data_IF_379507108336
#
_entry.id   IF_379507108336
#
_cell.length_a   1.000
_cell.length_b   1.000
_cell.length_c   1.000
_cell.angle_alpha   90.00
_cell.angle_beta   90.00
_cell.angle_gamma   90.00
#
_symmetry.space_group_name_H-M   'P 1'
#
loop_
_entity.id
_entity.type
_entity.pdbx_description
1 polymer ?
#
# COMPACT_ATOMS: atom_id res chain seq x y z
N UNK A 1 12.29 8.63 -12.88
CA UNK A 1 11.59 8.47 -11.11
C UNK A 1 10.72 9.30 -11.00
N UNK A 2 9.57 7.71 -11.23
CA UNK A 2 8.20 8.31 -11.11
C UNK A 2 7.66 8.76 -9.96
N UNK A 3 7.32 9.74 -9.30
CA UNK A 3 6.62 9.66 -7.92
C UNK A 3 5.22 9.20 -7.85
N UNK A 4 5.14 8.73 -6.53
CA UNK A 4 3.97 7.59 -6.14
C UNK A 4 2.70 8.27 -6.74
N UNK A 5 2.74 9.59 -6.72
CA UNK A 5 1.36 10.42 -7.08
C UNK A 5 1.22 11.00 -8.40
N UNK A 6 2.51 10.43 -9.17
CA UNK A 6 2.43 11.39 -10.80
C UNK A 6 1.84 10.67 -11.89
N UNK A 7 1.52 9.40 -11.96
CA UNK A 7 1.40 8.21 -12.31
C UNK A 7 -0.23 8.50 -13.16
N UNK A 8 -0.60 9.80 -12.87
CA UNK A 8 -1.91 10.15 -12.94
C UNK A 8 -2.16 11.65 -13.32
N UNK A 9 -0.82 12.36 -13.52
CA UNK A 9 -0.86 14.10 -14.03
C UNK A 9 -0.16 13.66 -15.20
N UNK A 10 -0.65 13.34 -16.29
CA UNK A 10 -0.21 13.56 -17.61
C UNK A 10 -0.73 14.88 -18.26
N UNK A 11 0.35 16.09 -18.27
CA UNK A 11 0.87 16.86 -19.27
C UNK A 11 -0.42 17.78 -19.56
N UNK A 12 -0.75 19.01 -19.26
CA UNK A 12 -1.15 20.41 -19.74
C UNK A 12 -0.55 21.32 -19.65
N UNK A 13 0.24 22.17 -20.46
CA UNK A 13 0.70 23.55 -20.65
C UNK A 13 1.81 23.74 -21.56
N UNK A 14 1.99 24.29 -22.86
CA UNK A 14 1.65 25.70 -22.83
C UNK A 14 2.13 25.88 -24.29
N UNK A 15 1.69 26.06 -25.41
CA UNK A 15 1.27 27.95 -25.54
C UNK A 15 1.75 27.98 -27.24
N UNK A 16 1.22 28.99 -27.78
CA UNK A 16 1.98 29.70 -29.01
C UNK A 16 0.96 29.57 -30.02
N UNK A 17 -0.05 30.79 -30.35
CA UNK A 17 -0.81 30.94 -31.35
C UNK A 17 0.01 31.57 -33.12
N UNK A 18 -0.39 31.19 -34.02
CA UNK A 18 -0.25 31.91 -35.13
C UNK A 18 -1.06 31.74 -36.36
N UNK A 19 -1.74 33.11 -36.52
CA UNK A 19 -2.63 32.66 -37.80
C UNK A 19 -2.23 32.69 -38.73
N UNK A 20 -2.42 32.06 -39.90
CA UNK A 20 -1.97 31.66 -41.30
C UNK A 20 -3.37 31.03 -42.31
N UNK A 21 -3.98 31.85 -42.96
CA UNK A 21 -5.38 31.12 -43.77
C UNK A 21 -4.94 30.25 -44.85
N UNK A 22 -5.92 29.36 -45.83
CA UNK A 22 -5.58 28.90 -46.70
C UNK A 22 -6.90 27.81 -46.99
N UNK A 23 -7.69 27.73 -48.07
CA UNK A 23 -9.24 26.94 -48.16
C UNK A 23 -8.24 25.13 -48.37
N UNK A 24 -8.73 24.31 -47.75
CA UNK A 24 -8.56 23.16 -48.13
C UNK A 24 -9.77 21.92 -47.91
N UNK A 25 -10.79 21.18 -48.89
CA UNK A 25 -11.35 20.33 -48.01
C UNK A 25 -11.16 18.94 -47.91
N UNK A 26 -11.23 18.86 -46.24
CA UNK A 26 -11.23 17.96 -45.36
C UNK A 26 -12.08 17.73 -44.44
N UNK A 27 -13.17 17.03 -44.30
CA UNK A 27 -13.97 16.59 -42.99
C UNK A 27 -13.00 16.06 -42.12
N UNK A 28 -11.92 16.63 -41.09
CA UNK A 28 -11.26 15.85 -40.31
C UNK A 28 -12.57 15.58 -39.32
N UNK A 29 -13.02 14.34 -39.06
CA UNK A 29 -14.04 13.90 -38.02
C UNK A 29 -12.41 14.44 -36.69
N UNK A 30 -13.54 15.21 -36.19
CA UNK A 30 -13.06 15.56 -34.73
C UNK A 30 -13.57 14.46 -34.03
N UNK A 31 -13.00 12.95 -33.97
CA UNK A 31 -13.35 12.35 -32.66
C UNK A 31 -12.26 13.16 -31.54
N UNK A 32 -13.13 13.96 -31.02
CA UNK A 32 -12.71 14.68 -29.69
C UNK A 32 -13.11 13.21 -28.95
N UNK A 33 -12.42 12.03 -28.74
CA UNK A 33 -12.53 11.44 -27.73
C UNK A 33 -12.92 12.44 -26.15
N UNK A 34 -13.66 12.41 -25.97
CA UNK A 34 -14.17 12.95 -24.74
C UNK A 34 -13.60 12.18 -23.62
N UNK A 35 -12.49 12.72 -22.96
CA UNK A 35 -11.97 12.12 -21.46
C UNK A 35 -13.29 12.25 -20.62
N UNK A 36 -13.68 10.65 -20.51
CA UNK A 36 -14.50 10.41 -19.88
C UNK A 36 -14.81 10.72 -18.60
N UNK A 37 -15.56 11.62 -18.12
CA UNK A 37 -15.86 12.27 -16.67
C UNK A 37 -15.47 11.06 -15.51
N UNK A 38 -14.41 10.86 -15.34
CA UNK A 38 -13.79 10.06 -14.41
C UNK A 38 -13.59 8.34 -14.98
N UNK A 39 -12.40 8.51 -14.30
CA UNK A 39 -11.44 7.31 -15.20
C UNK A 39 -12.22 6.14 -14.15
N UNK A 40 -13.20 5.58 -14.15
CA UNK A 40 -13.56 4.27 -12.96
C UNK A 40 -12.82 3.13 -13.70
N UNK A 41 -13.05 2.04 -13.09
CA UNK A 41 -12.59 0.80 -13.00
C UNK A 41 -13.03 -0.06 -12.39
N UNK A 42 -13.89 -0.79 -13.27
CA UNK A 42 -14.85 -1.79 -12.40
C UNK A 42 -14.20 -2.80 -12.52
N UNK A 43 -14.12 -3.72 -10.99
CA UNK A 43 -13.67 -4.75 -10.50
C UNK A 43 -15.20 -5.94 -10.60
N UNK A 44 -14.97 -7.04 -11.08
CA UNK A 44 -16.07 -7.89 -10.46
C UNK A 44 -14.99 -9.35 -10.00
N UNK A 45 -15.90 -9.46 -8.85
CA UNK A 45 -15.14 -11.04 -7.97
C UNK A 45 -16.69 -11.94 -8.01
N UNK A 46 -16.13 -13.01 -7.99
CA UNK A 46 -17.34 -14.06 -7.65
C UNK A 46 -17.13 -14.53 -6.45
N UNK A 47 -16.47 -14.21 -5.58
CA UNK A 47 -16.56 -14.30 -4.38
C UNK A 47 -16.72 -12.91 -2.89
N UNK A 48 -17.39 -13.17 -2.13
CA UNK A 48 -17.71 -12.40 -1.41
C UNK A 48 -16.24 -11.66 -0.72
N UNK A 49 -15.98 -10.19 -0.48
CA UNK A 49 -15.10 -9.59 0.44
C UNK A 49 -15.83 -9.12 1.90
N UNK A 50 -15.59 -10.24 2.71
CA UNK A 50 -16.21 -10.07 3.90
C UNK A 50 -15.46 -9.57 4.49
N UNK A 51 -13.92 -8.72 5.03
CA UNK A 51 -13.18 -8.38 5.42
C UNK A 51 -12.48 -7.50 4.20
N UNK A 52 -11.76 -6.32 4.89
CA UNK A 52 -10.78 -5.43 4.34
C UNK A 52 -9.26 -5.25 5.35
N UNK A 53 -9.47 -5.72 6.55
CA UNK A 53 -8.35 -6.16 7.12
C UNK A 53 -7.20 -6.90 6.95
N UNK A 54 -6.39 -6.42 6.98
CA UNK A 54 -4.39 -7.09 6.18
C UNK A 54 -4.04 -8.10 7.25
N UNK A 55 -4.64 -7.78 8.27
CA UNK A 55 -4.70 -9.20 9.37
C UNK A 55 -5.07 -10.03 9.59
N UNK A 56 -6.61 -10.08 8.87
CA UNK A 56 -6.98 -11.51 9.13
C UNK A 56 -7.85 -11.97 7.30
N UNK A 57 -8.20 -11.01 7.05
CA UNK A 57 -8.46 -11.82 5.04
C UNK A 57 -7.35 -11.96 4.58
N UNK A 58 -6.98 -12.58 3.22
CA UNK A 58 -6.01 -12.79 2.39
C UNK A 58 -6.66 -13.64 1.34
N UNK A 59 -7.11 -13.19 0.37
CA UNK A 59 -7.00 -14.08 -0.82
C UNK A 59 -7.16 -13.09 -2.37
N UNK A 60 -7.09 -13.76 -3.50
CA UNK A 60 -6.96 -13.09 -4.92
C UNK A 60 -7.99 -11.51 -4.92
N UNK A 61 -9.39 -12.04 -4.38
CA UNK A 61 -10.17 -10.58 -4.39
C UNK A 61 -10.02 -9.51 -3.07
N UNK A 62 -9.83 -9.94 -1.98
CA UNK A 62 -9.68 -9.26 -0.97
C UNK A 62 -8.00 -8.50 -1.32
N UNK A 63 -6.96 -8.79 -1.99
CA UNK A 63 -5.50 -8.58 -2.04
C UNK A 63 -6.15 -7.13 -2.75
N UNK A 64 -6.98 -7.37 -3.68
CA UNK A 64 -6.61 -5.89 -4.57
C UNK A 64 -7.43 -4.82 -4.24
N UNK A 65 -8.61 -4.94 -3.38
CA UNK A 65 -9.22 -3.89 -2.04
C UNK A 65 -7.59 -4.05 -1.50
N UNK A 66 -7.59 -4.53 -0.59
CA UNK A 66 -6.49 -4.27 0.31
C UNK A 66 -5.13 -3.07 -0.44
N UNK A 67 -4.58 -3.79 -1.59
CA UNK A 67 -3.12 -2.95 -2.05
C UNK A 67 -3.95 -1.50 -2.80
N UNK A 68 -4.91 -1.43 -2.70
CA UNK A 68 -5.81 0.03 -3.42
C UNK A 68 -5.86 1.20 -1.74
N UNK A 69 -5.92 0.13 -0.96
CA UNK A 69 -6.36 1.03 0.43
C UNK A 69 -5.03 1.05 1.51
N UNK A 70 -4.26 0.26 1.75
CA UNK A 70 -3.02 0.12 1.94
C UNK A 70 -1.78 -0.65 1.35
N UNK A 71 -0.59 0.67 1.81
CA UNK A 71 1.02 0.28 1.29
C UNK A 71 1.38 -0.76 2.17
N UNK A 72 2.29 -1.40 2.03
CA UNK A 72 3.56 -2.14 2.35
C UNK A 72 4.72 -1.55 2.00
N UNK A 73 5.53 -2.09 3.07
CA UNK A 73 7.21 -1.49 2.75
C UNK A 73 7.95 -2.10 1.13
N UNK A 74 7.47 -3.00 0.61
CA UNK A 74 7.72 -3.41 -0.87
C UNK A 74 6.38 -3.92 -1.47
N UNK A 75 6.81 -4.07 -2.62
CA UNK A 75 5.24 -4.06 -3.40
C UNK A 75 5.71 -4.93 -5.23
N UNK A 76 4.83 -6.30 -4.97
CA UNK A 76 5.09 -6.76 -6.54
C UNK A 76 4.60 -6.46 -7.47
N UNK A 77 5.59 -5.75 -8.73
CA UNK A 77 5.25 -4.68 -9.93
C UNK A 77 5.39 -5.27 -10.85
N UNK A 78 4.48 -5.39 -11.86
CA UNK A 78 5.27 -5.92 -13.47
C UNK A 78 4.88 -7.21 -13.59
N UNK A 79 5.25 -7.24 -15.33
CA UNK A 79 5.10 -9.01 -16.09
C UNK A 79 6.88 -9.00 -16.39
N UNK A 80 7.88 -9.30 -16.24
CA UNK A 80 7.83 -10.37 -15.20
C UNK A 80 7.59 -9.05 -13.60
N UNK A 81 7.06 -10.10 -12.81
CA UNK A 81 6.84 -9.81 -11.54
C UNK A 81 8.09 -9.35 -10.63
N UNK A 82 8.45 -8.35 -10.17
CA UNK A 82 9.63 -7.63 -9.75
C UNK A 82 9.31 -6.93 -8.36
N UNK A 83 10.26 -7.33 -7.29
CA UNK A 83 9.82 -6.31 -5.75
C UNK A 83 10.42 -5.02 -5.72
N UNK A 84 9.92 -3.99 -5.85
CA UNK A 84 9.92 -2.44 -5.97
C UNK A 84 9.95 -2.10 -4.56
N UNK A 85 10.62 -1.17 -4.31
CA UNK A 85 10.48 -0.57 -2.86
C UNK A 85 9.12 0.31 -3.29
N UNK A 86 8.09 0.06 -2.23
CA UNK A 86 6.94 0.91 -1.87
C UNK A 86 7.13 2.20 -1.16
N UNK A 87 6.76 1.87 0.22
CA UNK A 87 6.62 2.44 1.12
C UNK A 87 8.26 2.79 1.53
N UNK A 88 9.34 1.84 1.56
CA UNK A 88 10.72 2.17 1.94
C UNK A 88 11.43 2.62 0.58
N UNK A 89 12.54 3.41 0.47
CA UNK A 89 13.71 3.80 -0.16
C UNK A 89 14.23 2.54 -0.84
N UNK A 90 14.46 1.71 0.41
CA UNK A 90 15.76 0.81 0.37
C UNK A 90 15.60 -0.15 1.78
N UNK A 91 16.39 -1.08 1.52
CA UNK A 91 16.91 -1.90 2.42
C UNK A 91 18.49 -2.43 2.63
N UNK A 92 19.12 -2.42 4.23
CA UNK A 92 20.18 -3.19 4.57
C UNK A 92 19.49 -5.26 4.69
N UNK A 93 20.89 -5.32 4.27
CA UNK A 93 20.90 -6.83 5.45
C UNK A 93 22.18 -7.13 5.87
N UNK A 94 21.90 -7.66 7.15
CA UNK A 94 23.37 -7.96 8.00
C UNK A 94 24.34 -9.21 7.28
N UNK A 95 25.89 -9.47 7.55
CA UNK A 95 26.42 -10.38 7.18
C UNK A 95 25.85 -11.59 7.70
N UNK A 96 25.46 -11.56 8.67
CA UNK A 96 24.93 -13.05 8.77
C UNK A 96 23.59 -13.57 8.53
N UNK A 97 22.54 -12.43 7.95
CA UNK A 97 21.60 -12.52 7.19
C UNK A 97 20.33 -12.64 7.85
N UNK A 98 20.46 -12.15 9.01
CA UNK A 98 19.04 -12.04 10.19
C UNK A 98 18.88 -10.57 10.36
N UNK A 99 19.57 -10.07 10.29
CA UNK A 99 18.80 -8.17 10.60
C UNK A 99 18.94 -7.68 9.04
N UNK A 100 17.38 -7.25 8.76
CA UNK A 100 16.85 -6.32 7.92
C UNK A 100 16.71 -5.00 8.12
N UNK A 101 17.45 -4.14 7.73
CA UNK A 101 16.91 -2.43 8.65
C UNK A 101 16.58 -1.75 7.07
N UNK A 102 15.13 -1.46 7.04
CA UNK A 102 14.18 -0.45 5.90
C UNK A 102 14.09 0.91 6.18
N UNK A 103 14.27 1.85 5.42
CA UNK A 103 14.55 3.26 5.18
C UNK A 103 13.41 3.67 4.75
N UNK A 104 11.99 4.71 5.09
CA UNK A 104 11.45 4.90 4.82
C UNK A 104 11.07 6.13 4.28
N UNK A 105 10.54 6.00 2.98
CA UNK A 105 9.98 7.56 2.22
C UNK A 105 9.73 8.47 3.52
N UNK A 106 10.32 10.33 3.38
CA UNK A 106 10.16 10.90 4.52
C UNK A 106 8.65 11.68 4.05
N UNK A 107 8.24 11.41 2.57
CA UNK A 107 7.11 12.07 1.73
C UNK A 107 5.84 10.84 2.14
N UNK A 108 5.91 9.80 2.62
CA UNK A 108 4.95 9.06 2.72
C UNK A 108 4.06 9.41 3.78
N UNK A 109 2.63 9.49 3.49
CA UNK A 109 1.53 9.76 4.06
C UNK A 109 0.87 8.79 4.45
N UNK A 110 -0.78 8.91 5.50
CA UNK A 110 -1.21 7.93 5.45
C UNK A 110 -2.57 8.94 4.83
N UNK A 111 -3.82 7.99 4.58
CA UNK A 111 -4.65 8.74 3.90
C UNK A 111 -5.42 9.93 4.59
N UNK A 112 -5.33 10.35 5.88
CA UNK A 112 -5.48 11.17 6.94
C UNK A 112 -4.91 12.17 6.48
N UNK A 113 -3.77 12.34 5.81
CA UNK A 113 -2.25 13.39 5.96
C UNK A 113 -0.99 13.36 7.09
N UNK A 114 -1.12 12.51 7.69
CA UNK A 114 -0.37 11.75 8.89
C UNK A 114 0.63 11.32 8.38
N UNK A 115 1.77 11.19 8.96
CA UNK A 115 3.59 10.83 8.09
C UNK A 115 3.42 9.36 8.46
N UNK A 116 3.71 8.75 7.75
CA UNK A 116 4.19 6.77 7.73
C UNK A 116 5.25 6.98 8.59
N UNK A 117 5.46 6.70 9.68
CA UNK A 117 6.95 6.57 10.48
C UNK A 117 7.04 4.86 10.60
N UNK A 118 8.62 4.76 11.47
CA UNK A 118 8.83 3.58 11.65
C UNK A 118 7.91 2.95 13.01
N UNK A 119 7.50 3.52 13.43
CA UNK A 119 6.30 2.97 14.78
C UNK A 119 5.07 2.27 14.07
N UNK A 120 4.63 3.03 13.22
CA UNK A 120 3.39 2.74 12.82
C UNK A 120 3.75 1.14 11.97
N UNK A 121 5.24 0.67 11.10
CA UNK A 121 5.62 -0.71 10.45
C UNK A 121 5.72 -1.33 12.08
N UNK A 122 5.91 -1.18 13.07
CA UNK A 122 6.07 -2.03 14.12
C UNK A 122 4.85 -2.16 14.99
N UNK A 123 4.15 -0.96 15.21
CA UNK A 123 2.40 -1.29 14.75
C UNK A 123 1.92 -2.57 14.78
N UNK A 124 2.02 -2.66 12.75
CA UNK A 124 1.29 -2.96 12.23
C UNK A 124 2.14 -4.35 12.13
N UNK A 125 3.20 -4.67 12.70
CA UNK A 125 3.75 -5.92 12.37
C UNK A 125 2.97 -6.84 13.81
N UNK A 126 3.43 -5.89 14.95
CA UNK A 126 2.59 -6.67 16.60
C UNK A 126 1.19 -7.02 16.33
N UNK A 127 0.39 -6.12 15.47
CA UNK A 127 -0.98 -5.93 15.28
C UNK A 127 -0.88 -7.51 15.35
N UNK A 128 -0.62 -7.66 13.88
CA UNK A 128 -0.74 -8.97 12.43
C UNK A 128 -0.02 -9.77 13.60
N UNK A 129 0.98 -10.19 14.53
CA UNK A 129 1.54 -11.29 15.27
C UNK A 129 0.45 -11.67 16.89
N UNK A 130 -0.10 -10.47 16.93
CA UNK A 130 -1.52 -10.49 18.63
C UNK A 130 -2.80 -10.76 17.33
N UNK A 131 -2.89 -10.68 16.00
CA UNK A 131 -4.24 -11.72 16.10
C UNK A 131 -3.98 -12.96 15.14
N UNK A 132 -3.05 -13.28 14.96
CA UNK A 132 -2.41 -13.99 14.17
C UNK A 132 -3.29 -14.95 13.76
N UNK A 133 -3.91 -14.32 12.40
CA UNK A 133 -4.66 -14.39 11.43
C UNK A 133 -4.11 -14.27 9.96
N UNK A 134 -4.88 -14.46 8.91
CA UNK A 134 -4.48 -14.13 7.49
C UNK A 134 -2.84 -14.60 7.25
N UNK A 135 -1.78 -13.68 6.72
CA UNK A 135 -0.87 -13.22 6.30
C UNK A 135 0.33 -13.57 7.94
N UNK A 136 0.04 -13.73 8.71
CA UNK A 136 0.86 -13.82 10.24
C UNK A 136 1.73 -14.93 9.84
N UNK A 137 1.23 -16.24 9.75
CA UNK A 137 2.06 -17.25 8.76
C UNK A 137 3.25 -17.33 8.15
N UNK A 138 3.57 -16.18 7.17
CA UNK A 138 4.87 -15.60 6.89
C UNK A 138 5.84 -15.60 7.77
N UNK A 139 5.96 -14.86 8.83
CA UNK A 139 6.55 -14.77 10.01
C UNK A 139 6.84 -15.41 11.35
N UNK A 140 5.72 -16.50 11.22
CA UNK A 140 5.48 -17.54 12.14
C UNK A 140 7.14 -18.34 12.59
N UNK A 141 7.46 -18.27 13.85
CA UNK A 141 9.22 -18.79 13.90
C UNK A 141 9.96 -18.25 13.17
N UNK A 142 10.01 -16.91 12.19
CA UNK A 142 10.88 -16.34 11.63
C UNK A 142 11.23 -15.15 12.30
N UNK A 143 10.59 -14.22 12.90
CA UNK A 143 10.88 -12.96 13.43
C UNK A 143 9.41 -12.93 14.88
N UNK A 144 10.26 -12.89 15.72
CA UNK A 144 9.20 -12.99 16.44
C UNK A 144 8.46 -11.40 16.92
N UNK A 145 7.43 -11.29 17.74
CA UNK A 145 6.57 -10.15 17.89
C UNK A 145 7.58 -8.84 18.23
N UNK A 146 8.22 -8.84 19.18
CA UNK A 146 8.84 -7.68 19.67
C UNK A 146 10.50 -7.66 19.08
N UNK A 147 10.18 -8.30 17.44
CA UNK A 147 12.10 -8.33 17.53
C UNK A 147 12.09 -7.40 15.64
N UNK A 148 10.82 -6.34 15.89
CA UNK A 148 10.52 -5.55 14.66
C UNK A 148 10.75 -4.47 15.88
N UNK A 149 11.94 -3.26 15.63
CA UNK A 149 11.96 -2.16 16.12
C UNK A 149 12.35 -0.87 15.27
N UNK A 150 11.81 0.48 15.95
CA UNK A 150 11.80 1.57 15.40
C UNK A 150 12.73 2.32 15.61
N UNK A 151 14.29 2.10 15.14
CA UNK A 151 16.07 2.81 15.36
C UNK A 151 15.85 3.80 15.92
N UNK A 152 14.73 4.38 14.40
CA UNK A 152 14.13 6.34 14.49
C UNK A 152 13.07 6.45 13.41
N UNK A 153 12.90 7.77 13.69
CA UNK A 153 11.00 8.02 12.84
C UNK A 153 11.01 7.37 11.67
N UNK A 154 12.33 6.76 10.34
CA UNK A 154 11.96 6.67 9.45
C UNK A 154 12.84 5.21 8.81
N UNK A 155 13.37 4.74 10.28
CA UNK A 155 14.13 3.26 9.99
C UNK A 155 13.59 2.21 10.95
N UNK A 156 13.30 1.25 10.55
CA UNK A 156 12.94 0.28 11.03
C UNK A 156 13.91 -1.24 10.76
N UNK A 157 14.04 -1.76 11.68
CA UNK A 157 14.82 -3.15 11.61
C UNK A 157 14.16 -4.16 12.26
N UNK A 158 14.34 -5.14 11.51
CA UNK A 158 13.79 -6.43 11.92
C UNK A 158 14.80 -7.46 11.84
N UNK A 159 14.45 -8.15 13.08
CA UNK A 159 15.55 -9.43 13.20
C UNK A 159 15.41 -10.94 13.36
N UNK A 160 15.69 -11.57 12.43
CA UNK A 160 14.82 -12.80 12.10
C UNK A 160 15.60 -13.88 12.95
N UNK A 161 14.54 -15.35 13.43
CA UNK A 161 15.10 -16.24 13.99
C UNK A 161 16.12 -17.01 13.45
N UNK A 162 16.14 -17.22 11.97
CA UNK A 162 17.17 -17.93 11.54
C UNK A 162 17.06 -17.64 9.96
N UNK A 163 18.14 -17.35 8.92
CA UNK A 163 18.10 -17.27 7.62
C UNK A 163 16.87 -17.63 7.04
N UNK A 164 15.56 -16.75 6.05
CA UNK A 164 14.45 -16.93 5.46
C UNK A 164 15.07 -16.19 4.27
N UNK A 165 15.40 -16.99 3.27
CA UNK A 165 15.30 -16.45 1.53
C UNK A 165 13.73 -15.52 1.24
N UNK A 166 13.12 -16.30 1.90
CA UNK A 166 11.45 -15.59 1.87
C UNK A 166 10.77 -14.50 2.05
N UNK A 167 11.88 -13.99 3.32
CA UNK A 167 11.12 -12.47 4.00
C UNK A 167 11.31 -11.33 3.26
N UNK A 168 11.99 -11.14 2.35
CA UNK A 168 11.68 -10.05 1.46
C UNK A 168 9.98 -9.96 0.49
N UNK A 169 9.81 -10.95 0.39
CA UNK A 169 8.41 -11.22 -0.45
C UNK A 169 7.43 -11.45 0.78
N UNK A 170 7.84 -11.67 1.90
CA UNK A 170 6.91 -11.32 2.91
C UNK A 170 6.14 -9.86 3.73
N UNK A 171 7.38 -9.41 3.45
CA UNK A 171 7.31 -8.37 3.72
C UNK A 171 6.45 -7.24 2.69
N UNK A 172 6.25 -7.82 1.50
CA UNK A 172 5.18 -7.27 0.75
C UNK A 172 3.88 -7.63 0.63
N UNK A 173 3.91 -8.66 2.13
CA UNK A 173 2.01 -8.88 2.45
C UNK A 173 1.48 -7.97 3.72
N UNK A 174 3.15 -7.27 4.05
CA UNK A 174 2.85 -6.35 5.57
C UNK A 174 2.02 -5.81 5.50
N UNK A 175 1.24 -4.67 5.30
CA UNK A 175 0.55 -3.50 4.99
C UNK A 175 0.56 -2.84 6.35
N UNK A 176 1.12 -1.78 5.76
CA UNK A 176 1.14 -0.52 6.94
C UNK A 176 -0.10 0.36 7.48
N UNK A 177 -0.81 0.21 8.61
CA UNK A 177 -1.95 0.99 8.97
C UNK A 177 -0.95 1.86 9.84
N UNK A 178 -1.90 3.38 10.08
CA UNK A 178 -2.22 3.89 11.01
C UNK A 178 -2.36 3.84 12.58
N UNK A 179 -1.24 3.83 13.39
CA UNK A 179 -1.65 3.31 14.85
C UNK A 179 -2.97 4.61 15.34
N UNK A 180 -2.94 5.09 15.13
CA UNK A 180 -3.51 6.76 15.82
C UNK A 180 -5.24 6.38 15.68
N UNK A 181 -5.17 5.93 14.32
CA UNK A 181 -6.68 5.60 13.72
C UNK A 181 -7.07 4.29 14.06
N UNK A 182 -6.26 2.93 14.00
CA UNK A 182 -7.05 1.48 14.23
C UNK A 182 -6.98 2.01 16.39
N UNK A 183 -6.43 2.77 16.94
CA UNK A 183 -6.40 2.70 18.94
C UNK A 183 -7.44 3.58 19.03
N UNK A 184 -8.07 4.74 18.24
CA UNK A 184 -9.64 5.59 18.22
C UNK A 184 -10.37 4.77 18.23
N UNK A 185 -10.48 3.60 17.53
CA UNK A 185 -11.83 2.66 17.10
C UNK A 185 -11.68 1.37 17.50
N UNK A 186 -10.32 1.42 18.34
CA UNK A 186 -10.64 -0.53 19.04
C UNK A 186 -11.47 -0.23 20.33
N UNK A 187 -12.30 -1.30 20.61
CA UNK A 187 -13.19 -1.38 21.56
C UNK A 187 -12.89 -3.10 21.87
N UNK A 188 -12.67 -3.16 23.20
CA UNK A 188 -12.94 -3.89 24.01
C UNK A 188 -11.89 -5.04 23.91
N UNK A 189 -10.34 -4.35 23.44
CA UNK A 189 -8.85 -4.96 23.12
C UNK A 189 -9.28 -5.78 21.30
N UNK A 190 -9.70 -5.41 21.01
CA UNK A 190 -10.26 -6.14 19.44
C UNK A 190 -8.87 -5.37 18.50
N UNK A 191 -8.14 -4.86 18.85
CA UNK A 191 -7.27 -4.17 17.64
C UNK A 191 -7.86 -3.78 16.70
N UNK A 192 -9.38 -2.79 16.69
CA UNK A 192 -9.60 -2.32 15.92
C UNK A 192 -9.84 -3.17 14.59
N UNK A 193 -10.52 -4.49 15.12
CA UNK A 193 -11.39 -5.37 13.97
C UNK A 193 -12.34 -5.39 13.36
N UNK A 194 -13.44 -5.09 14.16
CA UNK A 194 -14.77 -4.63 13.97
C UNK A 194 -15.10 -3.51 12.99
N UNK A 195 -13.90 -2.61 13.30
CA UNK A 195 -14.26 -1.26 12.15
C UNK A 195 -13.12 -1.36 11.08
N UNK A 196 -12.68 -2.52 10.80
CA UNK A 196 -11.61 -1.84 10.08
C UNK A 196 -12.51 -2.82 8.95
N UNK A 197 -13.60 -4.06 9.39
CA UNK A 197 -14.33 -4.63 8.64
C UNK A 197 -15.08 -3.24 6.99
N UNK A 198 -15.23 -2.17 7.61
CA UNK A 198 -15.74 -1.24 6.84
C UNK A 198 -15.24 -0.19 6.61
N UNK A 199 -14.03 0.07 7.11
CA UNK A 199 -13.00 0.92 7.27
C UNK A 199 -11.83 0.87 6.73
N UNK A 200 -10.62 2.10 6.47
CA UNK A 200 -9.30 2.02 6.41
C UNK A 200 -8.30 2.79 6.74
N UNK A 201 -7.70 2.29 7.47
CA UNK A 201 -6.83 3.04 8.18
C UNK A 201 -5.20 3.13 7.36
N UNK A 202 -5.11 2.96 5.80
CA UNK A 202 -3.92 2.97 5.31
C UNK A 202 -3.43 4.22 4.56
N UNK A 203 -2.45 3.89 3.93
CA UNK A 203 -2.07 5.32 2.84
C UNK A 203 -1.87 5.20 1.68
N UNK A 204 -2.95 3.86 0.88
CA UNK A 204 -3.06 3.75 -0.52
C UNK A 204 -3.90 5.02 -0.88
N UNK A 205 -3.89 4.53 -2.21
CA UNK A 205 -4.42 5.84 -3.12
C UNK A 205 -5.91 5.94 -3.35
N UNK A 206 -6.81 4.77 -2.41
CA UNK A 206 -8.33 5.10 -2.74
C UNK A 206 -8.51 5.21 -1.40
N UNK A 207 -9.52 5.55 -1.49
CA UNK A 207 -11.07 5.03 0.17
C UNK A 207 -11.90 4.40 -0.31
N UNK A 208 -12.25 4.12 0.63
CA UNK A 208 -13.62 3.12 0.76
C UNK A 208 -14.62 4.51 0.40
N UNK A 209 -15.78 4.75 -0.38
CA UNK A 209 -17.07 5.64 -0.65
C UNK A 209 -18.15 4.71 -0.10
N UNK A 210 -18.73 3.60 -0.16
CA UNK A 210 -19.60 2.80 0.26
C UNK A 210 -19.33 1.73 0.42
N UNK A 211 -19.58 0.79 1.12
CA UNK A 211 -19.35 -0.85 1.60
C UNK A 211 -20.83 -1.48 1.48
N UNK A 212 -21.14 -2.57 0.51
CA UNK A 212 -22.26 -2.91 1.04
C UNK A 212 -22.28 -4.49 1.03
N UNK A 213 -22.34 -5.07 2.09
CA UNK A 213 -22.43 -6.84 2.16
C UNK A 213 -23.26 -7.37 1.70
#
# INVERSE_FOLDING_TARGET
VLSRRSAIKGASALGGAAVFASLGLGTVLNNSASAQEGSYAIFASTVDIPNIDPAVGHDGAISISQKSLYDTLYRHVGNPVELTPWLATGHTVSEDGLTYTFTLDPAATFQDGSPVTADAVVFSFQRLMDIGQGVSFFFNGIVDRDAVVAVDAATVEFTLNKQFAPFMHAIAWLFILNPAVVQANEVDGDLGQEWLVTNAAGSGPFKINRWEP
#
